data_IF_290705270605
#
_entry.id   IF_290705270605
#
_cell.length_a   1.000
_cell.length_b   1.000
_cell.length_c   1.000
_cell.angle_alpha   90.00
_cell.angle_beta   90.00
_cell.angle_gamma   90.00
#
_symmetry.space_group_name_H-M   'P 1'
#
loop_
_entity.id
_entity.type
_entity.pdbx_description
1 polymer ?
#
# COMPACT_ATOMS: atom_id res chain seq x y z
N UNK A 1 -10.85 -2.70 -29.63
CA UNK A 1 -10.15 -2.04 -29.52
C UNK A 1 -8.87 -2.89 -29.16
N UNK A 2 -7.62 -3.28 -29.34
CA UNK A 2 -6.68 -3.83 -28.94
C UNK A 2 -5.63 -2.98 -28.33
N UNK A 3 -5.82 -2.46 -27.24
CA UNK A 3 -4.41 -1.83 -26.27
C UNK A 3 -3.40 -2.76 -26.08
N UNK A 4 -2.00 -2.29 -26.50
CA UNK A 4 -0.96 -2.75 -25.99
C UNK A 4 0.21 -1.92 -25.42
N UNK A 5 0.19 -2.58 -24.08
CA UNK A 5 1.57 -1.78 -23.67
C UNK A 5 2.88 -2.50 -23.37
N UNK A 6 3.67 -2.15 -23.63
CA UNK A 6 4.94 -2.13 -23.66
C UNK A 6 5.76 -1.51 -22.24
N UNK A 7 6.22 -2.14 -21.63
CA UNK A 7 7.35 -1.34 -20.60
C UNK A 7 9.14 -1.74 -20.01
N UNK A 8 9.43 -0.63 -19.75
CA UNK A 8 11.05 -0.98 -20.63
C UNK A 8 11.28 -0.65 -18.66
N UNK A 9 12.04 -1.44 -17.89
CA UNK A 9 12.91 -1.35 -17.13
C UNK A 9 14.49 -1.22 -16.72
N UNK A 10 14.46 0.30 -16.49
CA UNK A 10 15.98 0.49 -16.56
C UNK A 10 16.73 0.09 -14.90
N UNK A 11 17.79 -0.43 -14.71
CA UNK A 11 18.12 -0.19 -13.40
C UNK A 11 19.56 0.94 -13.51
N UNK A 12 19.12 2.00 -13.19
CA UNK A 12 20.48 3.15 -12.86
C UNK A 12 21.05 3.24 -11.21
N UNK A 13 22.77 3.05 -11.15
CA UNK A 13 23.66 3.26 -10.14
C UNK A 13 23.83 5.09 -10.52
N UNK A 14 24.39 5.63 -9.15
CA UNK A 14 25.00 6.57 -9.24
C UNK A 14 26.35 6.46 -8.14
N UNK A 15 27.28 6.83 -8.49
CA UNK A 15 28.50 6.15 -7.61
C UNK A 15 28.81 7.33 -6.79
N UNK A 16 28.13 8.67 -6.92
CA UNK A 16 28.50 9.86 -6.18
C UNK A 16 27.60 10.44 -5.60
N UNK A 17 27.23 11.28 -4.37
CA UNK A 17 26.44 11.54 -3.80
C UNK A 17 25.94 13.14 -4.99
N UNK A 18 25.04 13.74 -5.20
CA UNK A 18 24.49 14.71 -6.52
C UNK A 18 22.99 14.38 -6.69
N UNK A 19 22.84 15.72 -7.44
CA UNK A 19 21.63 16.04 -7.89
C UNK A 19 21.80 15.29 -9.55
N UNK A 20 21.09 14.26 -9.93
CA UNK A 20 21.16 13.78 -11.15
C UNK A 20 19.97 13.86 -12.22
N UNK A 21 19.98 14.61 -13.24
CA UNK A 21 18.85 14.69 -14.90
C UNK A 21 18.78 13.60 -15.18
N UNK A 22 17.66 12.62 -14.75
CA UNK A 22 16.97 11.49 -15.49
C UNK A 22 16.72 12.43 -17.01
N UNK A 23 17.32 12.11 -18.46
CA UNK A 23 16.97 13.41 -19.37
C UNK A 23 15.63 12.82 -19.96
N UNK A 24 14.21 13.70 -20.08
CA UNK A 24 12.96 12.61 -21.44
C UNK A 24 13.63 12.09 -21.72
N UNK A 25 12.75 10.70 -22.13
CA UNK A 25 12.80 9.97 -23.40
C UNK A 25 12.21 10.32 -24.67
N UNK A 26 12.20 10.14 -25.39
CA UNK A 26 11.56 10.81 -26.57
C UNK A 26 11.00 9.32 -27.29
N UNK A 27 9.73 9.32 -27.83
CA UNK A 27 9.30 8.33 -28.71
C UNK A 27 8.93 8.91 -29.71
N UNK A 28 9.17 8.49 -31.36
CA UNK A 28 7.95 8.85 -32.78
C UNK A 28 7.99 7.89 -32.77
N UNK A 29 6.76 8.36 -32.90
CA UNK A 29 5.47 7.18 -33.80
C UNK A 29 4.32 7.84 -34.69
N UNK A 30 4.49 7.72 -35.60
CA UNK A 30 3.49 7.95 -36.78
C UNK A 30 3.96 9.71 -37.13
N UNK A 31 5.16 9.71 -37.12
CA UNK A 31 5.25 11.75 -37.54
C UNK A 31 5.22 12.52 -36.14
N UNK A 32 4.42 11.90 -35.34
CA UNK A 32 4.40 12.71 -33.71
C UNK A 32 5.45 12.70 -33.07
N UNK A 33 5.90 13.03 -32.33
CA UNK A 33 7.04 13.20 -30.69
C UNK A 33 6.21 13.44 -29.84
N UNK A 34 6.37 12.12 -28.72
CA UNK A 34 6.08 12.29 -27.44
C UNK A 34 7.50 12.29 -26.66
N UNK A 35 7.42 12.84 -26.06
CA UNK A 35 8.81 13.34 -24.83
C UNK A 35 7.95 13.33 -23.61
N UNK A 36 8.69 12.06 -22.85
CA UNK A 36 8.19 11.76 -21.46
C UNK A 36 8.91 12.67 -20.36
N UNK A 37 8.04 13.17 -19.01
CA UNK A 37 8.53 14.29 -17.84
C UNK A 37 9.92 14.27 -17.80
N UNK A 38 10.91 14.78 -17.34
CA UNK A 38 12.05 15.01 -16.51
C UNK A 38 11.71 14.66 -15.07
N UNK A 39 12.96 13.69 -14.85
CA UNK A 39 12.95 12.96 -13.35
C UNK A 39 14.39 13.60 -12.26
N UNK A 40 14.14 14.15 -11.45
CA UNK A 40 15.32 14.62 -11.06
C UNK A 40 15.76 13.71 -9.79
N UNK A 41 16.95 12.69 -9.77
CA UNK A 41 17.34 11.90 -9.16
C UNK A 41 18.36 12.38 -7.46
N UNK A 42 17.78 12.51 -6.88
CA UNK A 42 18.81 12.98 -5.88
C UNK A 42 19.51 11.92 -5.12
N UNK A 43 20.72 11.65 -4.49
CA UNK A 43 21.91 10.86 -3.93
C UNK A 43 22.55 11.48 -2.91
N UNK A 44 21.67 11.06 -1.92
CA UNK A 44 22.38 11.52 -1.15
C UNK A 44 24.01 11.01 -0.43
N UNK A 45 24.45 11.54 0.12
CA UNK A 45 25.92 11.02 0.82
C UNK A 45 25.81 9.73 1.93
N UNK A 46 26.92 8.38 1.45
CA UNK A 46 25.89 7.61 2.32
C UNK A 46 26.02 8.28 4.00
N UNK A 47 25.07 7.85 4.00
CA UNK A 47 25.02 8.08 6.12
C UNK A 47 26.05 7.05 6.44
N UNK A 48 26.22 6.93 7.73
CA UNK A 48 26.87 6.42 8.31
C UNK A 48 26.20 5.08 8.33
N UNK A 49 27.33 3.81 8.14
CA UNK A 49 27.05 2.50 8.24
C UNK A 49 25.59 2.27 8.47
N UNK A 50 24.90 1.83 8.10
CA UNK A 50 23.64 1.22 9.06
C UNK A 50 24.32 0.24 9.89
N UNK A 51 24.26 0.40 10.79
CA UNK A 51 24.48 -1.27 11.88
C UNK A 51 23.87 -2.14 11.24
N UNK A 52 24.56 -3.17 10.34
CA UNK A 52 23.92 -3.85 9.89
C UNK A 52 23.10 -4.32 9.17
N UNK A 53 22.16 -4.02 7.98
CA UNK A 53 20.90 -3.98 8.00
C UNK A 53 20.36 -5.45 8.68
N UNK A 54 19.36 -5.20 8.98
CA UNK A 54 18.72 -6.81 9.73
C UNK A 54 18.42 -7.67 8.95
N UNK A 55 18.54 -8.67 8.82
CA UNK A 55 18.74 -9.87 8.14
C UNK A 55 17.11 -10.15 7.72
N UNK A 56 16.38 -9.93 8.42
CA UNK A 56 14.90 -9.37 8.02
C UNK A 56 13.97 -8.77 9.02
N UNK A 57 13.01 -8.30 9.01
CA UNK A 57 12.18 -6.68 9.44
C UNK A 57 11.30 -6.34 9.06
N UNK A 58 9.98 -6.41 9.81
CA UNK A 58 8.66 -5.75 9.20
C UNK A 58 8.36 -4.19 9.58
N UNK A 59 7.70 -3.88 7.93
CA UNK A 59 7.83 -2.58 7.73
C UNK A 59 6.34 -2.05 7.84
N UNK A 60 5.48 -0.95 8.53
CA UNK A 60 4.27 -0.50 8.28
C UNK A 60 4.62 0.81 7.73
N UNK A 61 4.01 1.33 6.43
CA UNK A 61 3.99 2.61 5.72
C UNK A 61 3.11 2.43 5.61
N UNK A 62 2.71 4.07 5.12
CA UNK A 62 1.36 5.20 4.95
C UNK A 62 1.59 5.60 3.47
N UNK A 63 -0.08 5.59 3.10
CA UNK A 63 0.36 6.32 1.41
C UNK A 63 0.20 7.72 1.74
N UNK A 64 -0.26 8.16 2.80
CA UNK A 64 0.09 9.75 3.22
C UNK A 64 0.37 10.08 5.11
N UNK A 65 0.81 11.11 5.62
CA UNK A 65 0.86 11.07 6.66
C UNK A 65 0.25 12.02 7.27
N UNK A 66 -0.66 12.47 6.74
CA UNK A 66 -1.30 14.00 6.84
C UNK A 66 -2.65 14.20 6.02
N UNK A 67 -3.45 14.29 6.85
CA UNK A 67 -4.98 13.33 6.54
C UNK A 67 -6.11 13.98 7.39
N UNK A 68 -7.37 14.39 7.00
CA UNK A 68 -8.32 15.19 7.65
C UNK A 68 -9.31 13.89 8.43
N UNK A 69 -10.03 13.83 9.58
CA UNK A 69 -10.78 13.09 10.39
C UNK A 69 -11.23 12.53 9.16
N UNK A 70 -12.05 10.90 9.34
CA UNK A 70 -12.57 10.17 8.65
C UNK A 70 -12.11 9.80 6.98
N UNK A 71 -11.02 11.00 6.45
CA UNK A 71 -10.29 10.44 5.06
C UNK A 71 -9.75 9.11 5.36
N UNK A 72 -9.67 8.14 4.48
CA UNK A 72 -8.72 6.76 4.41
C UNK A 72 -7.83 7.50 3.94
N UNK A 73 -7.23 6.37 4.57
CA UNK A 73 -5.81 6.36 4.84
C UNK A 73 -5.09 4.70 4.55
N UNK A 74 -4.38 4.66 3.49
CA UNK A 74 -3.59 3.11 3.67
C UNK A 74 -2.61 2.95 4.14
N UNK A 75 -2.48 1.63 5.09
CA UNK A 75 -1.57 0.91 5.61
C UNK A 75 -1.12 0.00 4.78
N UNK A 76 0.29 -0.41 4.27
CA UNK A 76 0.98 -1.41 4.11
C UNK A 76 2.13 -1.84 4.78
N UNK A 77 1.93 -3.27 5.45
CA UNK A 77 2.55 -4.30 6.23
C UNK A 77 3.67 -4.79 5.25
N UNK A 78 4.79 -4.85 4.90
CA UNK A 78 5.50 -5.80 4.35
C UNK A 78 6.70 -5.89 4.93
N UNK A 79 7.12 -7.43 5.03
CA UNK A 79 7.85 -8.08 5.33
C UNK A 79 9.18 -8.21 4.61
N UNK A 80 10.41 -7.79 4.80
CA UNK A 80 11.69 -7.58 4.03
C UNK A 80 12.95 -8.65 5.03
N UNK A 81 13.00 -9.76 3.81
CA UNK A 81 14.35 -11.12 4.22
C UNK A 81 15.20 -10.87 3.50
N UNK A 82 16.53 -11.06 3.82
CA UNK A 82 17.34 -11.42 2.95
C UNK A 82 17.15 -12.85 2.90
N UNK A 83 16.51 -13.74 3.48
CA UNK A 83 16.07 -15.19 3.10
C UNK A 83 14.87 -14.93 2.57
N UNK A 84 14.47 -16.17 1.92
CA UNK A 84 13.04 -16.09 1.19
C UNK A 84 11.99 -16.49 2.10
N UNK A 85 11.28 -16.17 2.05
CA UNK A 85 9.97 -16.34 2.84
C UNK A 85 9.13 -17.47 2.52
N UNK A 86 8.52 -18.32 2.98
CA UNK A 86 7.10 -19.37 3.09
C UNK A 86 6.29 -18.35 2.90
N UNK A 87 5.04 -19.57 2.54
CA UNK A 87 3.38 -19.54 2.71
C UNK A 87 3.47 -19.20 4.28
N UNK A 88 4.45 -19.81 5.07
CA UNK A 88 3.67 -20.16 6.61
C UNK A 88 4.37 -18.64 7.33
N UNK A 89 3.16 -17.96 7.64
CA UNK A 89 3.35 -16.69 8.64
C UNK A 89 2.07 -16.70 9.39
N UNK A 90 2.21 -15.76 10.28
CA UNK A 90 0.92 -15.46 11.24
C UNK A 90 1.33 -13.84 11.62
N UNK A 91 0.33 -12.96 10.83
CA UNK A 91 0.85 -11.92 11.17
C UNK A 91 -0.77 -11.14 12.27
N UNK A 92 -0.55 -10.66 13.38
CA UNK A 92 -1.15 -10.60 14.18
C UNK A 92 -1.75 -9.33 14.15
N UNK A 93 -2.87 -8.96 13.39
CA UNK A 93 -3.48 -7.59 13.16
C UNK A 93 -5.10 -7.81 14.59
N UNK A 94 -4.42 -7.96 15.37
CA UNK A 94 -5.22 -7.25 16.84
C UNK A 94 -5.62 -5.74 16.20
N UNK A 95 -7.64 -5.98 16.64
CA UNK A 95 -8.27 -4.49 16.78
C UNK A 95 -7.28 -3.44 17.85
N UNK A 96 -6.80 -3.78 18.72
CA UNK A 96 -6.48 -3.18 19.35
C UNK A 96 -4.69 -1.84 19.28
N UNK A 97 -4.27 -2.55 17.96
CA UNK A 97 -3.30 -1.87 16.84
C UNK A 97 -3.87 -0.60 16.78
N UNK A 98 -5.03 -0.39 15.81
CA UNK A 98 -6.08 0.77 15.19
C UNK A 98 -6.41 1.25 16.22
N UNK A 99 -6.27 1.40 17.48
CA UNK A 99 -7.08 2.53 18.32
C UNK A 99 -7.22 3.62 18.11
N UNK A 100 -8.29 4.39 17.79
CA UNK A 100 -8.55 5.61 17.22
C UNK A 100 -9.03 6.11 15.88
N UNK A 101 -9.02 4.55 15.54
CA UNK A 101 -9.23 4.52 13.95
C UNK A 101 -10.52 3.35 13.60
N UNK A 102 -11.22 3.59 12.66
CA UNK A 102 -11.98 2.71 11.92
C UNK A 102 -11.14 1.69 10.91
N UNK A 103 -11.19 0.26 10.62
CA UNK A 103 -10.58 -0.03 9.83
C UNK A 103 -10.96 -1.24 8.56
N UNK A 104 -10.88 -1.13 7.96
CA UNK A 104 -11.31 -2.30 6.37
C UNK A 104 -10.34 -3.03 5.98
N UNK A 105 -9.74 -4.29 6.58
CA UNK A 105 -9.07 -5.15 6.05
C UNK A 105 -8.80 -5.28 4.32
N UNK A 106 -8.32 -5.15 3.35
CA UNK A 106 -8.02 -5.35 1.85
C UNK A 106 -7.57 -6.74 2.09
N UNK A 107 -8.35 -7.66 1.50
CA UNK A 107 -8.07 -8.70 1.18
C UNK A 107 -7.53 -8.96 -0.09
N UNK A 108 -6.55 -9.90 0.32
CA UNK A 108 -5.39 -9.90 -1.13
C UNK A 108 -5.48 -11.79 -1.41
N UNK A 109 -5.51 -11.67 -2.59
CA UNK A 109 -5.74 -13.06 -3.48
C UNK A 109 -4.50 -13.89 -3.45
N UNK A 110 -3.74 -13.15 -3.63
CA UNK A 110 -2.28 -14.13 -3.74
C UNK A 110 -1.33 -13.35 -3.00
N UNK A 111 -0.23 -14.18 -2.78
CA UNK A 111 0.94 -13.19 -1.96
C UNK A 111 2.09 -13.08 -2.91
N UNK A 112 2.78 -12.20 -3.56
CA UNK A 112 4.02 -12.33 -4.33
C UNK A 112 5.18 -11.71 -3.31
N UNK A 113 6.09 -12.24 -3.51
CA UNK A 113 7.73 -11.10 -3.54
C UNK A 113 8.25 -10.73 -4.10
N UNK A 114 8.63 -9.85 -4.12
CA UNK A 114 9.74 -9.36 -4.83
C UNK A 114 11.33 -8.90 -4.30
N UNK A 115 12.08 -8.63 -5.34
CA UNK A 115 13.72 -8.50 -4.88
C UNK A 115 13.18 -6.70 -5.06
N UNK A 116 14.37 -6.17 -3.52
CA UNK A 116 14.32 -4.75 -3.64
C UNK A 116 15.51 -4.87 -2.63
N UNK A 117 16.32 -3.70 -3.62
CA UNK A 117 17.66 -3.11 -2.34
C UNK A 117 17.02 -2.27 -1.56
N UNK A 118 17.91 -2.63 -0.49
CA UNK A 118 17.70 -1.91 0.72
C UNK A 118 18.74 -1.29 1.34
N UNK A 119 19.09 -0.17 1.55
CA UNK A 119 20.76 0.36 2.03
C UNK A 119 21.41 -0.68 1.27
N UNK A 120 21.71 -0.84 0.09
CA UNK A 120 23.00 -1.64 -0.61
C UNK A 120 22.90 -3.32 -0.46
N UNK A 121 21.60 -3.74 0.29
CA UNK A 121 21.72 -5.04 0.43
C UNK A 121 20.23 -5.39 -0.48
N UNK A 122 20.21 -6.69 -0.77
CA UNK A 122 19.02 -7.21 -1.62
C UNK A 122 18.07 -8.17 -0.64
N UNK A 123 16.94 -7.73 -0.67
CA UNK A 123 15.77 -8.26 -0.32
C UNK A 123 14.57 -9.31 -0.58
N UNK A 124 14.37 -9.93 -0.31
CA UNK A 124 12.70 -10.50 -0.67
C UNK A 124 11.55 -9.38 0.25
N UNK A 125 10.85 -9.18 -0.58
CA UNK A 125 9.94 -8.10 -0.28
C UNK A 125 8.56 -8.64 -0.11
N UNK A 126 7.90 -8.72 0.87
CA UNK A 126 6.76 -9.40 0.71
C UNK A 126 5.50 -8.76 1.36
N UNK A 127 4.42 -7.97 0.29
CA UNK A 127 3.55 -7.20 0.85
C UNK A 127 2.51 -8.36 1.43
N UNK A 128 2.56 -7.84 2.73
CA UNK A 128 1.65 -9.36 3.88
C UNK A 128 0.19 -8.74 3.49
N UNK A 129 -0.16 -7.63 4.05
CA UNK A 129 -1.73 -6.94 4.34
C UNK A 129 -1.20 -5.55 3.87
N UNK A 130 -2.59 -5.06 3.64
CA UNK A 130 -2.84 -3.38 3.52
C UNK A 130 -4.46 -3.13 4.45
N UNK A 131 -4.51 -2.34 5.17
CA UNK A 131 -5.45 -1.97 5.92
C UNK A 131 -6.07 -0.65 5.23
N UNK A 132 -7.18 -0.26 5.34
CA UNK A 132 -7.46 1.11 5.10
C UNK A 132 -8.31 1.94 6.34
N UNK A 133 -7.29 2.48 6.80
CA UNK A 133 -7.70 3.37 7.91
C UNK A 133 -8.22 4.32 7.97
N UNK A 134 -9.18 4.87 8.91
CA UNK A 134 -10.41 5.94 9.04
C UNK A 134 -10.00 6.48 10.28
N UNK A 135 -9.05 7.63 10.59
CA UNK A 135 -9.22 8.86 11.82
C UNK A 135 -10.43 9.00 12.43
N UNK A 136 -10.62 8.55 13.55
CA UNK A 136 -11.65 9.07 13.98
C UNK A 136 -11.53 10.15 15.49
N UNK A 137 -10.47 10.59 15.24
CA UNK A 137 -10.20 12.25 16.00
C UNK A 137 -8.88 12.66 15.35
N UNK A 138 -8.97 14.20 16.05
CA UNK A 138 -8.27 14.70 15.02
C UNK A 138 -7.07 14.72 15.93
N UNK A 139 -5.94 15.43 15.45
CA UNK A 139 -4.54 15.67 16.07
C UNK A 139 -3.71 14.51 15.49
N UNK A 140 -2.30 14.41 16.72
CA UNK A 140 -1.41 13.39 15.94
C UNK A 140 -2.17 12.20 16.79
N UNK A 141 -1.93 11.12 16.05
CA UNK A 141 -2.66 9.80 16.26
C UNK A 141 -1.46 8.82 15.78
N UNK A 142 -1.57 7.81 17.20
CA UNK A 142 -0.06 6.64 16.00
C UNK A 142 -0.87 5.27 15.85
N UNK A 143 -0.11 4.82 14.51
CA UNK A 143 -0.66 2.94 14.35
C UNK A 143 0.65 2.24 14.83
N UNK A 144 0.10 1.37 15.90
CA UNK A 144 0.98 0.73 17.20
C UNK A 144 1.94 -0.25 16.37
N UNK A 145 3.22 -1.04 16.54
CA UNK A 145 3.60 -1.43 15.91
C UNK A 145 2.93 -3.28 16.61
N UNK A 146 2.71 -3.69 14.96
CA UNK A 146 1.97 -5.26 14.86
C UNK A 146 3.43 -6.11 14.86
N UNK A 147 2.88 -7.24 15.45
CA UNK A 147 3.84 -8.26 15.20
C UNK A 147 3.23 -9.52 14.49
N UNK A 148 4.93 -10.22 14.00
CA UNK A 148 4.56 -10.93 12.64
C UNK A 148 5.30 -12.01 13.09
N UNK A 149 4.88 -13.47 13.04
CA UNK A 149 5.88 -14.94 12.95
C UNK A 149 5.71 -14.98 11.14
N UNK A 150 6.67 -15.52 10.97
CA UNK A 150 7.18 -15.96 9.80
C UNK A 150 8.05 -17.14 9.66
N UNK A 151 8.13 -18.43 8.21
CA UNK A 151 9.00 -18.50 8.32
C UNK A 151 9.93 -18.98 7.60
N UNK A 152 10.85 -18.78 7.12
CA UNK A 152 12.29 -18.11 6.23
C UNK A 152 12.66 -19.87 6.24
N UNK A 153 12.92 -19.67 4.22
CA UNK A 153 13.52 -20.97 4.06
C UNK A 153 15.28 -21.03 4.56
N UNK A 154 15.68 -21.82 5.11
CA UNK A 154 17.03 -22.18 5.53
C UNK A 154 18.05 -22.22 4.78
N UNK A 155 19.11 -21.43 4.26
CA UNK A 155 20.23 -21.73 3.22
C UNK A 155 20.25 -22.98 3.86
N UNK A 156 20.70 -23.73 2.26
CA UNK A 156 21.22 -25.00 2.74
C UNK A 156 21.21 -26.32 1.41
N UNK A 157 22.18 -27.14 1.90
CA UNK A 157 21.60 -28.35 0.44
C UNK A 157 19.83 -28.47 0.76
N UNK A 158 18.86 -29.20 -0.15
CA UNK A 158 18.41 -29.93 -0.05
C UNK A 158 18.39 -31.60 0.57
N UNK A 159 17.89 -32.07 1.64
CA UNK A 159 17.73 -33.25 1.58
C UNK A 159 16.84 -33.69 1.15
N UNK A 160 17.49 -34.65 -0.16
CA UNK A 160 17.24 -35.24 -0.25
C UNK A 160 16.16 -36.64 0.51
N UNK A 161 14.89 -36.33 0.91
CA UNK A 161 14.47 -37.66 1.24
C UNK A 161 14.74 -38.87 0.58
N UNK A 162 14.86 -40.21 1.07
CA UNK A 162 14.25 -41.22 -0.07
C UNK A 162 13.14 -41.19 -0.91
N UNK A 163 12.35 -40.53 -0.45
CA UNK A 163 10.77 -40.59 -0.57
C UNK A 163 10.69 -39.19 -1.74
N UNK A 164 11.97 -38.91 -2.03
CA UNK A 164 11.94 -37.72 -3.30
C UNK A 164 10.71 -35.87 -2.82
N UNK A 165 10.51 -36.02 -1.37
CA UNK A 165 9.93 -34.80 -1.14
C UNK A 165 11.03 -34.38 -0.30
N UNK A 166 11.91 -33.44 -1.04
CA UNK A 166 12.56 -32.45 0.06
C UNK A 166 11.91 -31.40 0.90
N UNK A 167 11.34 -31.87 1.92
CA UNK A 167 11.11 -30.12 2.43
C UNK A 167 12.35 -29.72 3.24
N UNK A 168 12.62 -28.19 2.58
CA UNK A 168 13.00 -27.07 2.84
C UNK A 168 13.23 -26.96 4.55
N UNK A 169 14.14 -27.11 5.25
CA UNK A 169 13.80 -26.84 6.78
C UNK A 169 13.76 -24.99 6.80
N UNK A 170 12.56 -24.80 7.75
CA UNK A 170 12.06 -23.23 7.69
C UNK A 170 12.94 -22.80 9.02
N UNK A 171 13.88 -21.49 9.13
CA UNK A 171 13.90 -20.89 10.48
C UNK A 171 12.07 -19.77 10.91
N UNK A 172 12.11 -20.19 12.18
CA UNK A 172 10.88 -19.57 13.13
C UNK A 172 11.46 -18.26 13.00
N UNK A 173 10.95 -17.07 12.74
CA UNK A 173 11.47 -15.67 13.17
C UNK A 173 10.29 -14.61 13.52
N UNK A 174 10.46 -13.92 14.39
CA UNK A 174 9.53 -12.76 15.12
C UNK A 174 10.00 -11.50 14.48
N UNK A 175 9.45 -10.75 14.50
CA UNK A 175 8.95 -9.80 13.69
C UNK A 175 8.24 -8.21 14.35
N UNK A 176 9.09 -7.37 15.01
CA UNK A 176 8.00 -6.13 15.13
C UNK A 176 7.92 -5.39 13.87
N UNK A 177 6.37 -4.51 13.65
CA UNK A 177 6.69 -3.01 12.98
C UNK A 177 7.86 -1.92 13.70
N UNK A 178 7.74 -0.68 12.74
CA UNK A 178 7.62 0.32 13.20
C UNK A 178 6.11 0.97 13.68
N UNK A 179 6.66 2.27 14.47
CA UNK A 179 5.19 2.59 14.74
C UNK A 179 5.13 3.74 13.50
N UNK A 180 3.53 4.05 13.45
CA UNK A 180 3.43 5.10 12.00
C UNK A 180 2.75 6.48 13.00
N UNK A 181 3.24 7.18 12.74
CA UNK A 181 2.51 8.89 12.98
C UNK A 181 1.55 9.30 12.03
N UNK A 182 0.44 9.85 12.22
CA UNK A 182 -0.39 10.77 11.45
C UNK A 182 -0.97 12.16 12.02
N UNK A 183 -0.93 12.51 11.15
CA UNK A 183 -1.16 14.33 11.87
C UNK A 183 -2.45 14.78 10.90
N UNK A 184 -3.60 14.41 12.00
CA UNK A 184 -5.41 14.05 11.61
C UNK A 184 -5.50 15.59 11.76
N UNK A 185 -5.97 15.94 10.38
CA UNK A 185 -6.85 17.61 10.58
C UNK A 185 -8.27 17.59 10.82
N UNK A 186 -8.53 18.76 11.56
CA UNK A 186 -10.36 18.80 11.65
C UNK A 186 -10.48 18.86 9.96
N UNK A 187 -11.88 18.48 9.69
CA UNK A 187 -12.49 18.77 8.75
C UNK A 187 -12.88 20.47 8.60
N UNK A 188 -12.95 21.28 7.39
CA UNK A 188 -12.90 22.48 6.85
C UNK A 188 -14.35 23.18 7.34
N UNK A 189 -14.36 24.05 8.16
CA UNK A 189 -15.63 24.14 8.29
C UNK A 189 -16.69 25.31 7.52
N UNK A 190 -15.81 25.80 6.30
CA UNK A 190 -16.33 26.55 5.51
C UNK A 190 -16.59 25.73 4.54
N UNK A 191 -18.16 26.09 3.72
CA UNK A 191 -19.01 25.17 2.97
C UNK A 191 -19.17 23.90 3.38
N UNK A 192 -19.26 23.44 4.15
CA UNK A 192 -19.99 22.67 5.07
C UNK A 192 -21.52 23.01 5.22
N UNK A 193 -22.17 21.92 5.02
CA UNK A 193 -23.47 21.75 4.53
C UNK A 193 -23.91 21.49 5.86
N UNK A 194 -25.09 21.96 6.55
CA UNK A 194 -25.59 21.89 7.54
C UNK A 194 -25.99 20.53 7.51
N UNK A 195 -26.90 19.82 6.86
CA UNK A 195 -27.06 17.95 6.73
C UNK A 195 -25.69 17.25 6.38
N UNK A 196 -24.15 17.77 6.37
CA UNK A 196 -23.23 17.44 6.62
C UNK A 196 -23.33 15.62 6.92
N UNK A 197 -23.15 14.55 6.41
CA UNK A 197 -23.22 13.01 6.83
C UNK A 197 -21.91 12.55 7.41
N UNK A 198 -20.74 13.58 7.08
CA UNK A 198 -19.59 13.04 7.79
C UNK A 198 -18.78 11.56 6.56
N UNK A 199 -18.79 11.55 5.68
CA UNK A 199 -18.77 11.46 4.12
C UNK A 199 -17.78 12.69 3.64
N UNK A 200 -16.08 11.77 3.80
CA UNK A 200 -15.03 12.56 3.60
C UNK A 200 -14.74 11.52 2.57
N UNK A 201 -14.44 12.11 1.10
CA UNK A 201 -13.88 12.16 0.12
C UNK A 201 -14.10 12.07 -1.42
N UNK A 202 -13.54 11.65 -2.85
CA UNK A 202 -14.06 11.98 -3.73
C UNK A 202 -15.70 10.99 -4.59
N UNK A 203 -16.30 11.57 -4.53
CA UNK A 203 -17.51 11.18 -5.36
C UNK A 203 -18.42 11.13 -6.45
N UNK A 204 -18.47 10.32 -7.24
CA UNK A 204 -19.78 10.52 -8.47
C UNK A 204 -20.96 10.07 -8.21
N UNK A 205 -22.17 10.73 -8.14
CA UNK A 205 -23.37 10.80 -8.10
C UNK A 205 -24.07 10.31 -9.57
N UNK A 206 -24.96 9.35 -9.32
CA UNK A 206 -25.77 9.40 -10.07
C UNK A 206 -27.14 8.53 -9.83
N UNK A 207 -28.20 8.65 -10.67
CA UNK A 207 -29.68 8.34 -10.03
C UNK A 207 -30.36 8.32 -11.65
N UNK A 208 -30.99 6.88 -11.78
CA UNK A 208 -32.11 6.08 -12.90
C UNK A 208 -32.96 5.73 -12.20
N UNK A 209 -34.47 5.95 -13.01
CA UNK A 209 -35.09 5.34 -12.85
C UNK A 209 -35.67 3.97 -13.70
N UNK A 210 -36.28 3.21 -13.36
CA UNK A 210 -36.68 2.11 -14.22
C UNK A 210 -37.76 2.35 -15.52
N UNK A 211 -38.49 3.37 -14.72
CA UNK A 211 -39.87 3.81 -16.04
C UNK A 211 -39.81 5.21 -15.82
N UNK A 212 -40.07 6.19 -16.58
CA UNK A 212 -40.23 7.84 -16.73
C UNK A 212 -41.50 8.23 -16.79
N UNK A 213 -42.62 7.11 -16.80
CA UNK A 213 -43.78 7.52 -16.78
C UNK A 213 -44.75 6.13 -16.17
N UNK A 214 -45.19 6.72 -14.96
CA UNK A 214 -45.94 5.80 -14.15
C UNK A 214 -47.53 6.10 -14.01
N UNK A 215 -48.48 5.45 -13.84
CA UNK A 215 -49.66 5.83 -13.57
C UNK A 215 -49.75 6.10 -11.65
N UNK A 216 -50.60 7.11 -11.40
CA UNK A 216 -50.91 7.20 -9.95
C UNK A 216 -51.13 5.69 -9.36
N UNK A 217 -50.41 5.49 -8.08
CA UNK A 217 -50.53 4.14 -7.40
C UNK A 217 -49.55 3.05 -8.15
N UNK A 218 -48.80 3.25 -8.63
CA UNK A 218 -47.70 2.17 -9.04
C UNK A 218 -46.42 2.69 -8.88
N UNK A 219 -45.82 1.51 -8.76
CA UNK A 219 -44.48 1.90 -7.60
C UNK A 219 -43.37 1.57 -9.17
N UNK A 220 -42.23 2.26 -8.82
CA UNK A 220 -41.18 2.62 -9.37
C UNK A 220 -39.66 2.39 -8.80
N UNK A 221 -38.78 1.65 -9.29
CA UNK A 221 -37.77 1.61 -8.66
C UNK A 221 -36.70 3.09 -9.76
N UNK A 222 -36.04 3.63 -7.76
CA UNK A 222 -35.26 5.01 -7.98
C UNK A 222 -33.46 3.69 -7.54
N UNK A 223 -32.92 3.84 -8.56
CA UNK A 223 -31.34 3.35 -8.85
C UNK A 223 -30.44 4.73 -8.34
N UNK A 224 -29.94 4.59 -6.96
CA UNK A 224 -28.63 5.97 -7.41
C UNK A 224 -27.89 4.73 -6.84
N UNK A 225 -26.53 5.56 -7.48
CA UNK A 225 -24.92 4.72 -7.44
C UNK A 225 -24.25 5.70 -6.98
N UNK A 226 -23.85 5.52 -6.06
CA UNK A 226 -22.37 6.21 -5.64
C UNK A 226 -21.00 5.57 -5.84
N UNK A 227 -19.98 6.06 -6.41
CA UNK A 227 -19.00 6.06 -6.62
C UNK A 227 -17.57 6.81 -6.68
N UNK A 228 -16.20 5.99 -6.00
CA UNK A 228 -15.72 7.07 -5.70
C UNK A 228 -14.49 6.15 -4.38
N UNK A 229 -13.53 7.18 -3.89
CA UNK A 229 -12.68 6.81 -2.99
C UNK A 229 -13.24 7.84 -1.63
N UNK A 230 -13.25 6.83 -0.44
CA UNK A 230 -13.59 7.78 0.54
C UNK A 230 -14.34 6.97 1.88
N UNK A 231 -14.75 7.34 3.16
CA UNK A 231 -15.63 6.58 3.83
C UNK A 231 -17.19 6.53 3.21
N UNK A 232 -17.42 5.65 2.57
CA UNK A 232 -18.89 5.24 2.15
C UNK A 232 -19.81 4.40 2.90
N UNK A 233 -19.26 4.09 4.30
CA UNK A 233 -20.72 3.73 5.68
C UNK A 233 -20.85 5.38 6.12
N UNK A 234 -20.72 6.04 5.88
CA UNK A 234 -21.10 7.54 6.71
C UNK A 234 -22.34 8.04 5.85
N UNK A 235 -21.88 7.25 4.54
CA UNK A 235 -23.11 7.92 3.88
C UNK A 235 -25.07 7.92 3.63
#
# INVERSE_FOLDING_TARGET
DFSLTETYTYWVMADQPGEYPLYPITVEYEGRTFVSNKVMLKVLEEGRPMEEAPDYYLKAEVDRDTVYVNEPVLVTFTQYSRLKPTSQFNLDLDTSVFKGFWNEVIKKERLRYERKMVGGAEYYALELQQVLLFPLTTGEVTIEPIQLTSVLEKPGRRQRSIFGFGQREGVKVQMRSNPVKLNVLPLPGKGRPENFSGAVGVYDLSASVDKNEVKAGEALTLKISIRGRGNLKNL
#
